data_IF_502356816568
#
_entry.id   IF_502356816568
#
_cell.length_a   1.000
_cell.length_b   1.000
_cell.length_c   1.000
_cell.angle_alpha   90.00
_cell.angle_beta   90.00
_cell.angle_gamma   90.00
#
_symmetry.space_group_name_H-M   'P 1'
#
loop_
_entity.id
_entity.type
_entity.pdbx_description
1 polymer ?
#
# COMPACT_ATOMS: atom_id res chain seq x y z
N UNK A 1 18.64 -21.01 -8.55
CA UNK A 1 17.69 -21.92 -7.57
C UNK A 1 16.12 -20.43 -8.22
N UNK A 2 15.75 -20.34 -8.33
CA UNK A 2 14.61 -19.34 -9.00
C UNK A 2 14.87 -19.50 -10.31
N UNK A 3 15.78 -19.48 -11.29
CA UNK A 3 15.75 -19.87 -12.90
C UNK A 3 15.34 -21.18 -13.15
N UNK A 4 15.36 -22.17 -12.14
CA UNK A 4 15.48 -24.06 -11.53
C UNK A 4 13.71 -23.67 -10.97
N UNK A 5 13.13 -23.31 -10.53
CA UNK A 5 11.95 -23.12 -9.81
C UNK A 5 10.96 -22.89 -10.97
N UNK A 6 11.13 -21.34 -11.59
CA UNK A 6 10.64 -21.44 -13.25
C UNK A 6 10.14 -22.37 -14.03
N UNK A 7 10.86 -23.42 -14.17
CA UNK A 7 10.73 -24.54 -14.72
C UNK A 7 10.49 -25.97 -14.32
N UNK A 8 10.56 -26.13 -13.09
CA UNK A 8 10.18 -27.26 -12.17
C UNK A 8 8.60 -27.68 -12.11
N UNK A 9 8.42 -28.81 -11.80
CA UNK A 9 6.89 -29.62 -11.65
C UNK A 9 6.80 -29.00 -10.09
N UNK A 10 5.42 -28.82 -9.72
CA UNK A 10 4.41 -28.82 -8.27
C UNK A 10 5.23 -29.60 -7.57
N UNK A 11 5.36 -30.61 -7.75
CA UNK A 11 5.62 -32.25 -7.17
C UNK A 11 7.11 -32.04 -6.66
N UNK A 12 7.95 -31.59 -7.50
CA UNK A 12 9.30 -31.24 -7.30
C UNK A 12 9.53 -29.70 -6.03
N UNK A 13 8.94 -28.77 -6.84
CA UNK A 13 8.87 -27.95 -5.81
C UNK A 13 8.27 -27.60 -4.07
N UNK A 14 7.34 -28.52 -4.39
CA UNK A 14 6.95 -29.20 -2.68
C UNK A 14 7.87 -29.68 -2.24
N UNK A 15 8.24 -30.71 -2.63
CA UNK A 15 9.39 -31.46 -2.05
C UNK A 15 10.49 -31.31 -1.71
N UNK A 16 11.19 -29.68 -2.65
CA UNK A 16 12.25 -29.02 -2.14
C UNK A 16 11.22 -28.37 -0.69
N UNK A 17 10.44 -27.73 -0.46
CA UNK A 17 9.71 -26.76 0.65
C UNK A 17 10.07 -27.45 1.84
N UNK A 18 9.46 -28.65 1.93
CA UNK A 18 9.00 -29.67 2.86
C UNK A 18 10.42 -30.69 3.34
N UNK A 19 11.30 -30.54 2.35
CA UNK A 19 12.73 -31.07 2.88
C UNK A 19 14.15 -30.22 3.10
N UNK A 20 13.36 -28.76 2.55
CA UNK A 20 14.47 -28.05 3.45
C UNK A 20 14.65 -27.77 5.08
N UNK A 21 16.10 -27.79 5.43
CA UNK A 21 16.03 -27.20 6.89
C UNK A 21 15.02 -26.19 6.93
N UNK A 22 14.73 -26.15 8.25
CA UNK A 22 14.05 -24.83 8.90
C UNK A 22 14.55 -23.31 8.59
N UNK A 23 16.41 -23.20 8.40
CA UNK A 23 17.12 -22.28 8.56
C UNK A 23 17.18 -21.92 7.14
N UNK A 24 16.74 -22.79 6.12
CA UNK A 24 16.62 -22.29 4.37
C UNK A 24 15.34 -22.21 4.02
N UNK A 25 14.23 -22.70 4.76
CA UNK A 25 12.68 -22.99 4.21
C UNK A 25 12.43 -21.02 3.72
N UNK A 26 13.23 -20.18 4.87
CA UNK A 26 12.27 -18.90 3.95
C UNK A 26 13.00 -18.32 2.49
N UNK A 27 14.21 -18.98 2.75
CA UNK A 27 14.82 -18.39 0.93
C UNK A 27 14.20 -19.61 -0.12
N UNK A 28 14.17 -20.80 0.84
CA UNK A 28 13.04 -21.49 -0.77
C UNK A 28 11.45 -20.67 -1.34
N UNK A 29 10.86 -20.66 0.02
CA UNK A 29 9.85 -19.45 -0.35
C UNK A 29 9.82 -18.23 -1.26
N UNK A 30 10.71 -17.91 -0.47
CA UNK A 30 11.55 -16.29 -1.58
C UNK A 30 11.63 -16.86 -2.87
N UNK A 31 12.35 -17.59 -3.16
CA UNK A 31 12.57 -18.04 -4.39
C UNK A 31 11.46 -18.71 -5.04
N UNK A 32 10.67 -19.10 -4.99
CA UNK A 32 9.46 -19.75 -5.17
C UNK A 32 8.64 -18.78 -5.47
N UNK A 33 8.20 -17.64 -4.61
CA UNK A 33 7.54 -16.60 -5.01
C UNK A 33 8.30 -16.39 -6.13
N UNK A 34 9.48 -15.63 -6.03
CA UNK A 34 10.32 -14.38 -6.87
C UNK A 34 9.93 -15.71 -8.50
N UNK A 35 9.89 -17.06 -8.24
CA UNK A 35 9.80 -17.56 -9.77
C UNK A 35 8.41 -17.26 -10.84
N UNK A 36 7.39 -17.24 -9.87
CA UNK A 36 6.47 -16.48 -10.36
C UNK A 36 5.79 -17.68 -11.63
N UNK A 37 5.94 -19.27 -11.64
CA UNK A 37 5.75 -20.03 -12.48
C UNK A 37 4.00 -20.82 -11.81
N UNK A 38 3.43 -20.72 -12.61
CA UNK A 38 2.05 -21.65 -12.13
C UNK A 38 2.29 -22.71 -10.78
N UNK A 39 3.40 -23.70 -11.21
CA UNK A 39 3.73 -25.08 -10.46
C UNK A 39 4.52 -24.18 -8.90
N UNK A 40 5.09 -23.31 -8.95
CA UNK A 40 5.55 -22.77 -7.80
C UNK A 40 4.56 -22.52 -6.84
N UNK A 41 3.78 -21.37 -7.66
CA UNK A 41 2.70 -20.72 -6.51
C UNK A 41 1.46 -21.75 -6.01
N UNK A 42 1.33 -22.82 -6.98
CA UNK A 42 0.66 -23.80 -6.30
C UNK A 42 1.06 -24.74 -5.61
N UNK A 43 2.57 -25.32 -5.40
CA UNK A 43 3.14 -26.00 -4.51
C UNK A 43 3.36 -24.65 -3.37
N UNK A 44 3.03 -23.63 -3.04
CA UNK A 44 3.69 -22.36 -1.95
C UNK A 44 2.33 -22.84 -1.00
N UNK A 45 0.71 -22.51 -2.08
CA UNK A 45 -0.73 -22.88 -1.73
C UNK A 45 -0.66 -24.11 -0.87
N UNK A 46 -0.24 -25.14 -0.93
CA UNK A 46 -0.37 -26.27 -0.67
C UNK A 46 0.68 -26.03 0.61
N UNK A 47 1.85 -25.93 0.61
CA UNK A 47 3.06 -25.73 1.62
C UNK A 47 2.52 -25.11 2.76
N UNK A 48 2.20 -23.44 2.67
CA UNK A 48 1.93 -22.53 3.93
C UNK A 48 0.71 -22.54 3.99
N UNK A 49 0.51 -22.83 5.65
CA UNK A 49 -0.58 -23.17 6.35
C UNK A 49 -0.62 -21.97 7.46
N UNK A 50 -1.06 -21.01 7.05
CA UNK A 50 -1.29 -19.32 8.06
C UNK A 50 -1.34 -19.83 9.86
N UNK A 51 -2.23 -20.91 9.84
CA UNK A 51 -2.58 -21.32 11.02
C UNK A 51 -1.70 -22.59 11.77
N UNK A 52 -0.65 -22.76 11.28
CA UNK A 52 0.46 -23.47 11.18
C UNK A 52 1.49 -22.95 11.58
N UNK A 53 2.06 -22.34 10.78
CA UNK A 53 3.66 -21.99 10.23
C UNK A 53 3.55 -20.45 11.75
N UNK A 54 5.31 -20.63 11.37
CA UNK A 54 5.57 -19.58 12.32
C UNK A 54 5.37 -18.26 11.73
N UNK A 55 5.06 -17.07 12.66
CA UNK A 55 5.02 -16.24 11.91
C UNK A 55 6.37 -15.81 11.08
N UNK A 56 7.76 -15.62 11.24
CA UNK A 56 8.88 -15.38 10.93
C UNK A 56 8.73 -15.68 9.04
N UNK A 57 8.10 -16.94 8.76
CA UNK A 57 7.85 -17.93 7.15
C UNK A 57 6.56 -17.10 6.95
N UNK A 58 5.72 -16.67 7.25
CA UNK A 58 4.49 -15.94 6.99
C UNK A 58 4.64 -14.48 6.54
N UNK A 59 5.54 -13.76 7.33
CA UNK A 59 5.88 -12.40 6.92
C UNK A 59 7.50 -12.56 6.19
N UNK A 60 8.03 -13.54 6.07
CA UNK A 60 8.92 -13.49 4.61
C UNK A 60 8.10 -14.18 3.19
N UNK A 61 7.39 -14.48 3.32
CA UNK A 61 6.07 -15.06 2.30
C UNK A 61 5.39 -13.44 1.68
N UNK A 62 4.86 -13.08 2.60
CA UNK A 62 4.41 -11.82 2.16
C UNK A 62 5.15 -10.76 1.58
N UNK A 63 6.48 -9.99 2.63
CA UNK A 63 6.89 -9.48 1.95
C UNK A 63 7.90 -9.65 0.49
N UNK A 64 8.48 -11.13 0.05
CA UNK A 64 8.72 -11.76 -0.76
C UNK A 64 7.69 -11.62 -2.42
N UNK A 65 6.62 -11.28 -1.59
CA UNK A 65 5.46 -11.08 -2.81
C UNK A 65 4.64 -9.69 -2.90
N UNK A 66 4.76 -9.13 -1.26
CA UNK A 66 4.61 -7.37 -2.02
C UNK A 66 5.71 -6.88 -2.57
N UNK A 67 6.87 -7.44 -2.46
CA UNK A 67 8.52 -6.90 -3.18
C UNK A 67 8.96 -7.51 -4.74
N UNK A 68 7.51 -8.59 -5.43
CA UNK A 68 7.63 -9.01 -6.45
C UNK A 68 7.51 -7.90 -7.84
N UNK A 69 8.33 -7.85 -8.86
CA UNK A 69 8.24 -6.59 -9.28
C UNK A 69 7.86 -6.94 -10.56
N UNK A 70 7.54 -8.24 -10.89
CA UNK A 70 5.73 -8.62 -11.52
C UNK A 70 5.46 -9.33 -11.50
N UNK A 71 3.96 -9.02 -10.34
CA UNK A 71 3.62 -10.24 -9.98
C UNK A 71 2.42 -10.90 -10.72
N UNK A 72 1.64 -12.02 -10.75
CA UNK A 72 0.98 -12.49 -11.51
C UNK A 72 -0.41 -12.81 -10.75
N UNK A 73 -1.74 -12.83 -11.28
CA UNK A 73 -3.11 -12.13 -10.56
C UNK A 73 -2.92 -13.69 -9.54
N UNK A 74 -2.42 -15.13 -10.13
CA UNK A 74 -2.49 -16.37 -8.94
C UNK A 74 -1.65 -16.03 -7.83
N UNK A 75 -0.89 -15.19 -7.93
CA UNK A 75 -0.05 -14.54 -6.81
C UNK A 75 -0.71 -13.70 -5.64
N UNK A 76 -1.47 -12.72 -6.74
CA UNK A 76 -2.30 -11.59 -5.78
C UNK A 76 -3.68 -12.70 -5.08
N UNK A 77 -4.18 -13.77 -6.05
CA UNK A 77 -5.05 -14.99 -5.36
C UNK A 77 -4.49 -15.52 -4.05
N UNK A 78 -3.81 -16.27 -4.06
CA UNK A 78 -3.22 -17.14 -3.20
C UNK A 78 -2.68 -16.21 -2.34
N UNK A 79 -2.51 -14.50 -2.14
CA UNK A 79 -2.64 -14.19 -0.91
C UNK A 79 -3.54 -13.65 -0.17
N UNK A 80 -4.61 -13.19 -1.23
CA UNK A 80 -5.90 -13.54 -0.42
C UNK A 80 -6.61 -14.45 0.52
N UNK A 81 -6.34 -15.86 -0.56
CA UNK A 81 -7.00 -16.61 -0.01
C UNK A 81 -6.09 -17.31 1.57
N UNK A 82 -4.82 -16.66 1.47
CA UNK A 82 -3.76 -17.48 2.92
C UNK A 82 -4.95 -15.91 4.30
N UNK A 83 -5.24 -14.99 3.86
CA UNK A 83 -5.77 -13.92 4.66
C UNK A 83 -6.93 -14.60 4.91
N UNK A 84 -8.07 -14.78 3.83
CA UNK A 84 -9.69 -15.18 4.19
C UNK A 84 -9.66 -16.39 5.35
N UNK A 85 -10.66 -15.72 6.11
CA UNK A 85 -10.99 -16.97 7.14
C UNK A 85 -10.05 -17.40 8.17
N UNK A 86 -8.94 -16.84 8.36
CA UNK A 86 -7.94 -17.09 9.52
C UNK A 86 -7.63 -16.12 10.29
N UNK A 87 -7.88 -16.64 11.71
CA UNK A 87 -7.57 -15.42 12.49
C UNK A 87 -5.66 -15.83 12.73
N UNK A 88 -5.21 -14.56 11.99
CA UNK A 88 -3.79 -14.11 11.92
C UNK A 88 -3.26 -13.25 13.33
N UNK A 89 -1.75 -13.65 13.58
CA UNK A 89 -1.36 -12.61 14.28
C UNK A 89 -1.68 -10.96 13.50
N UNK A 90 -1.37 -10.20 14.68
CA UNK A 90 -1.83 -8.57 13.98
C UNK A 90 -0.99 -7.98 13.27
N UNK A 91 0.35 -8.13 13.23
CA UNK A 91 1.35 -7.94 12.70
C UNK A 91 1.52 -8.81 10.90
N UNK A 92 1.04 -9.90 10.99
CA UNK A 92 0.83 -10.82 9.62
C UNK A 92 0.09 -10.54 9.30
N UNK A 93 -1.50 -10.06 9.59
CA UNK A 93 -2.74 -9.74 9.08
C UNK A 93 -2.24 -7.76 8.10
N UNK A 94 -1.53 -7.52 8.99
CA UNK A 94 -0.97 -5.96 8.31
C UNK A 94 -0.80 -5.91 7.57
N UNK A 95 0.70 -6.95 7.33
CA UNK A 95 1.32 -7.10 6.56
C UNK A 95 1.09 -7.54 5.32
N UNK A 96 0.04 -8.55 5.64
CA UNK A 96 -0.90 -9.29 4.47
C UNK A 96 -1.76 -8.25 3.92
N UNK A 97 -2.59 -6.99 4.50
CA UNK A 97 -3.63 -6.20 3.45
C UNK A 97 -2.63 -5.02 3.12
N UNK A 98 -1.48 -4.74 3.55
CA UNK A 98 -0.29 -4.26 2.62
C UNK A 98 0.04 -4.60 1.58
N UNK A 99 0.08 -5.77 1.60
CA UNK A 99 0.84 -6.84 0.88
C UNK A 99 -0.24 -6.87 -0.31
N UNK A 100 -1.54 -7.21 -0.09
CA UNK A 100 -2.59 -7.08 -1.45
C UNK A 100 -2.76 -5.78 -2.06
N UNK A 101 -2.77 -4.39 -1.07
CA UNK A 101 -2.81 -3.08 -1.89
C UNK A 101 -1.08 -3.22 -2.75
N UNK A 102 -0.19 -3.54 -2.85
CA UNK A 102 1.04 -3.40 -3.37
C UNK A 102 0.80 -4.42 -4.38
N UNK A 103 0.39 -5.59 -4.35
CA UNK A 103 -0.05 -6.46 -5.81
C UNK A 103 -0.80 -5.89 -6.74
N UNK A 104 -1.88 -5.13 -6.29
CA UNK A 104 -2.80 -4.80 -7.15
C UNK A 104 -2.59 -3.40 -8.06
N UNK A 105 -1.84 -2.54 -7.13
CA UNK A 105 -0.83 -1.41 -7.92
C UNK A 105 -0.07 -2.02 -8.75
N UNK A 106 0.74 -3.10 -8.56
CA UNK A 106 1.19 -3.63 -9.62
C UNK A 106 1.10 -4.09 -10.89
N UNK A 107 -0.05 -4.50 -10.23
CA UNK A 107 -0.86 -5.20 -11.50
C UNK A 107 -1.42 -4.55 -12.34
N UNK A 108 -2.06 -3.41 -11.73
CA UNK A 108 -2.92 -2.21 -12.54
C UNK A 108 -1.77 -1.53 -13.08
N UNK A 109 -0.43 -1.04 -13.03
CA UNK A 109 0.98 -0.68 -13.42
C UNK A 109 0.91 -1.34 -15.06
N UNK A 110 1.04 -2.52 -14.72
CA UNK A 110 1.34 -3.27 -15.95
C UNK A 110 -0.41 -3.62 -16.79
N UNK A 111 -1.02 -2.87 -16.62
CA UNK A 111 -2.20 -2.91 -17.32
C UNK A 111 -3.30 -4.03 -17.60
N UNK A 112 -3.22 -4.75 -16.00
CA UNK A 112 -3.71 -6.21 -16.04
C UNK A 112 -4.71 -6.13 -14.85
N UNK A 113 -5.01 -4.66 -14.33
CA UNK A 113 -6.36 -3.96 -13.73
C UNK A 113 -7.65 -4.92 -14.00
N UNK A 114 -7.90 -4.80 -15.30
CA UNK A 114 -9.46 -5.50 -15.96
C UNK A 114 -9.53 -6.56 -16.20
N UNK A 115 -8.34 -7.10 -16.32
CA UNK A 115 -8.24 -8.79 -16.73
C UNK A 115 -7.95 -10.23 -15.52
N UNK A 116 -8.50 -9.28 -14.51
CA UNK A 116 -9.10 -10.25 -13.28
C UNK A 116 -9.43 -10.02 -12.05
N UNK A 117 -10.61 -10.68 -12.25
CA UNK A 117 -11.10 -11.21 -11.04
C UNK A 117 -11.02 -11.00 -9.69
N UNK A 118 -9.67 -11.57 -9.21
CA UNK A 118 -8.42 -11.30 -8.40
C UNK A 118 -8.41 -10.00 -7.65
N UNK A 119 -8.21 -8.69 -8.67
CA UNK A 119 -8.41 -7.55 -8.25
C UNK A 119 -9.27 -6.65 -7.62
N UNK A 120 -10.52 -7.41 -8.74
CA UNK A 120 -12.08 -6.84 -8.22
C UNK A 120 -12.05 -7.10 -6.60
N UNK A 121 -12.06 -8.52 -6.43
CA UNK A 121 -11.96 -9.10 -5.13
C UNK A 121 -11.09 -8.69 -4.12
N UNK A 122 -9.47 -8.34 -4.53
CA UNK A 122 -8.88 -7.71 -3.60
C UNK A 122 -9.28 -6.33 -3.32
N UNK A 123 -9.89 -5.81 -4.05
CA UNK A 123 -10.59 -3.94 -3.90
C UNK A 123 -11.31 -4.49 -2.69
N UNK A 124 -12.42 -5.32 -3.14
CA UNK A 124 -13.92 -5.45 -2.33
C UNK A 124 -13.35 -6.00 -0.94
N UNK A 125 -12.48 -6.86 -1.06
CA UNK A 125 -11.65 -7.14 0.99
C UNK A 125 -10.94 -5.88 1.61
N UNK A 126 -10.47 -4.94 0.65
CA UNK A 126 -9.48 -3.78 1.27
C UNK A 126 -11.16 -2.95 1.92
N UNK A 127 -11.89 -2.76 0.65
CA UNK A 127 -13.02 -1.70 1.25
C UNK A 127 -14.15 -2.27 2.26
N UNK A 128 -14.21 -3.30 2.24
CA UNK A 128 -14.70 -4.23 3.23
C UNK A 128 -14.10 -4.00 4.73
N UNK A 129 -12.96 -4.52 4.81
CA UNK A 129 -12.27 -4.26 5.92
C UNK A 129 -11.95 -2.73 6.38
N UNK A 130 -11.91 -1.90 5.57
CA UNK A 130 -11.89 -0.46 6.34
C UNK A 130 -13.33 0.21 6.79
N UNK A 131 -14.43 -0.53 5.72
CA UNK A 131 -16.15 -0.06 6.65
C UNK A 131 -16.17 -0.78 7.85
N UNK A 132 -15.41 -1.76 8.22
CA UNK A 132 -15.84 -3.05 9.89
C UNK A 132 -14.48 -2.67 10.42
N UNK A 133 -13.52 -2.02 9.90
CA UNK A 133 -12.65 -1.19 10.74
C UNK A 133 -13.06 -1.06 12.35
N UNK A 134 -12.77 -1.02 13.14
CA UNK A 134 -12.60 -0.49 14.87
C UNK A 134 -12.31 0.30 15.56
N UNK A 135 -10.66 0.38 14.86
CA UNK A 135 -9.42 0.75 15.53
C UNK A 135 -8.93 1.75 14.41
N UNK A 136 -8.35 2.91 14.86
CA UNK A 136 -7.54 3.30 13.79
C UNK A 136 -6.74 2.84 13.39
N UNK A 137 -5.85 1.84 14.19
CA UNK A 137 -4.60 0.96 13.53
C UNK A 137 -5.51 0.57 12.19
N UNK A 138 -6.12 0.33 12.29
CA UNK A 138 -6.92 -0.95 11.00
C UNK A 138 -7.05 0.10 10.15
N UNK A 139 -7.92 1.27 10.24
CA UNK A 139 -8.56 1.97 9.26
C UNK A 139 -7.07 2.41 8.20
N UNK A 140 -6.11 2.85 9.34
CA UNK A 140 -4.68 3.30 8.55
C UNK A 140 -4.17 2.44 7.88
N UNK A 141 -4.19 0.88 8.04
CA UNK A 141 -3.30 -0.04 7.18
C UNK A 141 -4.35 0.00 6.02
N UNK A 142 -5.68 -0.07 5.78
CA UNK A 142 -6.36 -0.16 4.86
C UNK A 142 -6.10 1.06 3.72
N UNK A 143 -5.78 1.87 4.71
CA UNK A 143 -5.98 3.30 3.68
C UNK A 143 -4.38 3.26 3.10
N UNK A 144 -3.30 2.68 3.82
CA UNK A 144 -2.22 2.19 3.49
C UNK A 144 -2.15 1.23 2.08
N UNK A 145 -2.98 0.37 2.11
CA UNK A 145 -3.15 -0.44 1.38
C UNK A 145 -3.97 0.02 -0.05
N UNK A 146 -5.32 0.53 -0.07
CA UNK A 146 -5.50 1.58 -0.77
C UNK A 146 -4.85 2.42 -1.40
N UNK A 147 -3.53 3.06 -1.10
CA UNK A 147 -2.65 3.74 -1.25
C UNK A 147 -1.63 3.37 -2.08
N UNK A 148 -1.30 1.83 -1.44
CA UNK A 148 -0.37 0.86 -2.43
C UNK A 148 -0.87 0.44 -3.66
N UNK A 149 -2.09 0.16 -3.83
CA UNK A 149 -3.19 0.10 -4.98
C UNK A 149 -3.34 1.27 -6.35
N UNK A 150 -3.18 2.37 -5.39
CA UNK A 150 -3.32 3.39 -6.03
C UNK A 150 -4.79 3.49 -7.58
N UNK A 151 -5.68 2.91 -7.04
CA UNK A 151 -6.75 3.20 -7.74
C UNK A 151 -8.02 4.23 -8.18
N UNK A 152 -7.95 4.44 -9.26
CA UNK A 152 -8.59 5.90 -9.58
C UNK A 152 -9.98 6.23 -8.70
N UNK A 153 -11.02 4.69 -8.45
CA UNK A 153 -12.24 4.80 -8.13
C UNK A 153 -12.02 4.72 -6.46
N UNK A 154 -10.87 4.83 -5.83
CA UNK A 154 -10.65 4.89 -4.37
C UNK A 154 -10.86 6.34 -4.02
N UNK A 155 -10.54 7.07 -4.59
CA UNK A 155 -9.80 8.68 -4.49
C UNK A 155 -11.11 9.47 -3.66
N UNK A 156 -12.38 8.92 -3.80
CA UNK A 156 -13.04 9.94 -3.21
C UNK A 156 -13.26 9.03 -1.68
N UNK A 157 -13.08 7.76 -1.55
CA UNK A 157 -13.05 7.57 -0.06
C UNK A 157 -11.65 7.86 0.78
N UNK A 158 -10.71 8.09 -0.02
CA UNK A 158 -9.85 8.81 0.48
C UNK A 158 -9.84 10.34 1.23
N UNK A 159 -10.23 10.87 0.41
CA UNK A 159 -10.63 12.20 0.74
C UNK A 159 -11.60 12.30 1.72
N UNK A 160 -12.38 11.34 1.84
CA UNK A 160 -13.52 11.52 2.90
C UNK A 160 -12.41 11.31 4.25
N UNK A 161 -11.81 10.16 3.88
CA UNK A 161 -10.75 10.19 5.38
C UNK A 161 -9.37 11.27 5.59
N UNK A 162 -9.25 11.83 4.35
CA UNK A 162 -8.76 13.30 4.99
C UNK A 162 -9.07 14.37 5.27
N UNK A 163 -10.25 14.53 5.42
CA UNK A 163 -11.25 15.69 5.47
C UNK A 163 -11.78 15.54 6.83
N UNK A 164 -12.21 14.25 7.29
CA UNK A 164 -13.30 14.13 8.34
C UNK A 164 -12.79 13.21 9.45
N UNK A 165 -11.50 12.69 9.60
CA UNK A 165 -10.95 11.71 10.03
C UNK A 165 -9.85 12.21 10.79
N UNK A 166 -9.50 11.52 11.82
CA UNK A 166 -8.89 12.13 13.43
C UNK A 166 -7.34 11.91 12.49
N UNK A 167 -6.56 12.58 13.26
CA UNK A 167 -4.89 12.83 13.09
C UNK A 167 -4.37 12.01 12.11
N UNK A 168 -4.08 10.64 12.67
CA UNK A 168 -3.85 9.95 12.10
C UNK A 168 -4.27 8.97 10.85
N UNK A 169 -5.42 8.89 10.79
CA UNK A 169 -6.27 8.60 9.88
C UNK A 169 -6.13 10.02 8.51
N UNK A 170 -6.26 11.24 8.74
CA UNK A 170 -6.24 12.40 8.25
C UNK A 170 -4.87 11.79 7.19
N UNK A 171 -3.35 12.02 8.02
CA UNK A 171 -2.04 12.09 7.78
C UNK A 171 -2.11 10.61 6.59
N UNK A 172 -2.76 9.57 7.26
CA UNK A 172 -2.58 8.22 6.34
C UNK A 172 -3.17 8.57 5.00
N UNK A 173 -4.95 8.87 4.96
CA UNK A 173 -5.19 9.32 4.02
C UNK A 173 -4.85 10.31 2.50
N UNK A 174 -4.41 11.28 3.24
CA UNK A 174 -2.86 12.05 2.54
C UNK A 174 -1.91 11.80 1.83
N UNK A 175 -1.08 10.60 2.64
CA UNK A 175 -0.22 9.82 2.43
C UNK A 175 -0.65 8.55 0.81
N UNK A 176 -1.47 8.18 1.29
CA UNK A 176 -2.12 7.43 0.21
C UNK A 176 -2.50 8.01 -0.93
N UNK A 177 -3.19 9.55 -0.90
CA UNK A 177 -3.12 9.87 -2.35
C UNK A 177 -2.42 10.87 -2.63
N UNK A 178 -0.93 10.48 -2.25
CA UNK A 178 0.28 11.22 -2.37
C UNK A 178 1.25 10.19 -3.38
N UNK A 179 0.76 9.02 -3.27
CA UNK A 179 0.75 7.71 -4.24
C UNK A 179 0.59 7.64 -5.67
N UNK A 180 -0.76 8.22 -5.60
CA UNK A 180 -1.24 8.18 -7.29
C UNK A 180 -0.56 9.07 -7.92
N UNK A 181 -0.28 8.58 -9.25
CA UNK A 181 0.27 9.50 -10.79
C UNK A 181 -0.76 10.40 -10.54
N UNK A 182 0.45 11.49 -10.89
CA UNK A 182 -0.12 13.00 -11.10
C UNK A 182 -1.96 13.24 -11.91
N UNK A 183 -2.01 12.55 -12.96
CA UNK A 183 -2.71 12.49 -13.59
C UNK A 183 -4.19 12.48 -12.95
N UNK A 184 -4.05 11.51 -12.09
CA UNK A 184 -5.39 11.62 -10.80
C UNK A 184 -5.30 12.19 -9.98
N UNK A 185 -4.47 13.48 -9.72
CA UNK A 185 -4.25 14.52 -8.49
C UNK A 185 -5.50 15.83 -9.13
N UNK A 186 -6.41 15.28 -9.47
CA UNK A 186 -7.17 16.55 -9.86
C UNK A 186 -7.44 17.79 -9.04
N UNK A 187 -8.34 18.80 -10.01
CA UNK A 187 -8.57 19.96 -9.19
C UNK A 187 -9.51 19.76 -7.67
N UNK A 188 -10.19 18.65 -7.70
CA UNK A 188 -11.37 18.37 -6.81
C UNK A 188 -10.08 17.88 -5.34
N UNK A 189 -9.36 16.87 -5.69
CA UNK A 189 -7.64 16.55 -5.02
C UNK A 189 -7.73 17.76 -4.26
N UNK A 190 -7.06 18.54 -5.20
CA UNK A 190 -5.56 19.62 -4.47
C UNK A 190 -6.74 20.64 -4.04
N UNK A 191 -8.22 20.82 -4.34
CA UNK A 191 -9.23 21.46 -3.56
C UNK A 191 -9.50 20.87 -2.10
N UNK A 192 -9.58 19.53 -1.81
CA UNK A 192 -9.63 19.14 -0.59
C UNK A 192 -8.09 19.04 0.59
N UNK A 193 -7.15 19.35 -0.74
CA UNK A 193 -5.68 19.04 0.60
C UNK A 193 -5.38 20.66 0.68
N UNK A 194 -5.82 21.73 -0.04
CA UNK A 194 -5.66 23.25 0.66
C UNK A 194 -6.57 22.85 1.58
N UNK A 195 -7.92 23.00 1.69
CA UNK A 195 -8.75 23.37 2.89
C UNK A 195 -8.25 22.57 4.45
N UNK A 196 -7.60 21.69 3.94
CA UNK A 196 -6.71 20.83 5.27
C UNK A 196 -5.28 21.68 5.52
N UNK A 197 -4.54 22.33 4.76
CA UNK A 197 -3.44 22.98 4.82
C UNK A 197 -3.95 24.54 5.50
N UNK A 198 -5.12 24.80 5.16
CA UNK A 198 -5.53 26.39 5.72
C UNK A 198 -6.46 26.20 6.30
N UNK A 199 -6.78 24.73 7.29
CA UNK A 199 -7.90 24.60 8.11
C UNK A 199 -9.16 25.23 8.01
N UNK A 200 -9.70 25.61 6.61
CA UNK A 200 -10.80 26.40 6.07
C UNK A 200 -11.94 25.57 6.81
N UNK A 201 -11.99 24.48 7.10
CA UNK A 201 -13.59 23.49 7.45
C UNK A 201 -13.18 23.12 8.95
N UNK A 202 -12.19 22.73 9.62
CA UNK A 202 -12.26 22.25 10.79
C UNK A 202 -10.12 22.92 11.18
N UNK A 203 -9.99 22.61 12.11
CA UNK A 203 -8.94 22.59 12.94
C UNK A 203 -8.27 21.22 12.78
N UNK A 204 -6.93 21.04 12.30
CA UNK A 204 -5.81 20.50 11.21
C UNK A 204 -4.47 19.75 12.37
N UNK A 205 -4.07 19.08 12.86
CA UNK A 205 -3.33 19.26 13.44
C UNK A 205 -1.64 19.36 12.40
N UNK A 206 -0.67 20.14 13.08
CA UNK A 206 0.64 20.31 12.40
C UNK A 206 1.00 19.37 11.32
N UNK A 207 0.75 18.39 11.45
CA UNK A 207 1.11 16.86 11.03
C UNK A 207 0.57 16.85 9.72
N UNK A 208 -0.79 16.80 9.67
CA UNK A 208 -1.68 16.96 8.40
C UNK A 208 -1.08 17.86 7.97
N UNK A 209 -1.21 19.71 8.34
CA UNK A 209 -1.01 20.77 7.45
C UNK A 209 0.18 20.06 6.63
N UNK A 210 1.42 19.98 7.46
CA UNK A 210 2.62 19.87 6.44
C UNK A 210 2.64 18.63 5.84
N UNK A 211 1.86 17.51 5.78
CA UNK A 211 1.25 16.31 4.56
C UNK A 211 0.62 16.85 3.38
N UNK A 212 -0.49 17.77 3.75
CA UNK A 212 -1.06 18.71 3.02
C UNK A 212 -0.34 19.98 1.83
N UNK A 213 0.23 20.31 2.71
CA UNK A 213 1.29 21.15 1.72
C UNK A 213 2.75 20.30 0.60
N UNK A 214 2.93 19.45 1.00
CA UNK A 214 3.72 18.55 1.14
C UNK A 214 3.03 17.47 -0.47
N UNK A 215 2.01 17.52 -0.28
CA UNK A 215 0.90 17.03 -1.53
C UNK A 215 0.49 17.47 -2.27
N UNK A 216 0.32 18.82 -2.31
CA UNK A 216 0.50 20.72 -3.15
C UNK A 216 1.26 20.74 -4.09
N UNK A 217 2.76 20.46 -3.18
CA UNK A 217 4.16 20.62 -3.78
C UNK A 217 4.54 19.70 -4.63
N UNK A 218 4.04 18.40 -4.33
CA UNK A 218 4.29 17.37 -4.96
C UNK A 218 3.43 17.21 -6.61
N UNK A 219 4.53 16.72 -7.32
CA UNK A 219 4.06 16.41 -8.94
C UNK A 219 3.13 17.50 -9.67
N UNK A 220 3.54 18.39 -9.97
CA UNK A 220 2.73 19.35 -11.19
C UNK A 220 1.85 20.36 -9.66
N UNK A 221 2.86 21.25 -8.88
CA UNK A 221 2.79 22.11 -7.84
C UNK A 221 1.70 23.73 -8.88
N UNK A 222 0.83 24.31 -8.45
CA UNK A 222 0.68 25.33 -8.81
C UNK A 222 0.88 26.74 -8.36
N UNK A 223 1.74 27.27 -9.13
CA UNK A 223 2.44 28.56 -8.68
C UNK A 223 1.57 29.80 -6.98
N UNK A 224 0.37 29.43 -7.67
CA UNK A 224 -0.59 29.81 -6.12
C UNK A 224 -0.66 29.08 -4.94
N UNK A 225 -0.48 27.96 -4.82
CA UNK A 225 -0.44 27.15 -4.26
C UNK A 225 1.10 27.45 -3.22
N UNK A 226 2.14 27.27 -4.62
CA UNK A 226 3.47 27.86 -3.62
C UNK A 226 3.50 29.10 -3.20
N UNK A 227 3.10 30.23 -3.58
CA UNK A 227 2.93 31.19 -2.83
C UNK A 227 1.80 31.53 -1.87
N UNK A 228 1.23 30.49 -1.67
CA UNK A 228 0.00 30.48 -0.46
C UNK A 228 0.64 29.98 0.70
N UNK A 229 1.73 28.62 0.44
CA UNK A 229 2.61 27.96 1.49
C UNK A 229 3.25 28.92 1.69
N UNK A 230 4.38 29.75 0.89
CA UNK A 230 5.53 30.49 1.34
C UNK A 230 4.66 31.69 2.04
N UNK A 231 3.75 31.69 2.02
CA UNK A 231 3.15 33.35 2.93
C UNK A 231 2.63 32.56 4.59
N UNK A 232 2.18 31.30 4.27
CA UNK A 232 1.83 30.90 5.39
C UNK A 232 2.94 30.51 6.27
N UNK A 233 4.33 30.13 5.49
CA UNK A 233 5.31 30.12 6.84
C UNK A 233 5.78 31.09 7.65
N UNK A 234 5.60 32.56 7.32
CA UNK A 234 5.84 33.17 8.48
C UNK A 234 4.78 33.48 9.22
N UNK A 235 3.41 32.72 9.50
CA UNK A 235 2.76 32.86 10.52
C UNK A 235 2.92 31.45 11.53
N UNK A 236 3.84 30.60 10.96
CA UNK A 236 4.16 29.11 11.17
C UNK A 236 5.44 28.73 12.13
N UNK A 237 5.47 28.13 12.94
CA UNK A 237 6.84 27.82 13.84
C UNK A 237 8.03 27.45 12.99
N UNK A 238 9.63 28.38 13.65
CA UNK A 238 10.42 28.05 13.07
C UNK A 238 11.07 27.09 12.32
N UNK A 239 10.47 25.98 12.67
CA UNK A 239 10.84 24.21 12.37
C UNK A 239 10.10 24.17 10.90
N UNK A 240 8.60 24.64 11.37
CA UNK A 240 7.72 23.82 10.24
C UNK A 240 7.92 24.80 9.27
N UNK A 241 8.13 26.18 9.26
CA UNK A 241 8.59 27.37 7.98
C UNK A 241 10.02 26.73 7.46
N UNK A 242 10.98 26.41 7.87
CA UNK A 242 12.03 25.92 7.60
C UNK A 242 12.13 24.85 6.79
N UNK A 243 11.35 23.55 7.61
CA UNK A 243 10.76 22.22 6.64
C UNK A 243 9.83 22.55 5.39
N UNK A 244 9.25 23.89 5.28
CA UNK A 244 8.20 23.52 4.00
C UNK A 244 9.20 24.74 3.08
N UNK A 245 10.21 25.28 3.21
CA UNK A 245 10.90 26.09 2.38
C UNK A 245 11.99 25.56 1.74
N UNK A 246 12.53 24.63 2.70
CA UNK A 246 13.28 23.25 1.69
C UNK A 246 12.78 22.52 0.72
N UNK A 247 11.06 22.05 1.18
CA UNK A 247 10.53 21.78 0.01
C UNK A 247 10.51 22.01 -0.68
N UNK A 248 9.92 23.46 -1.06
CA UNK A 248 9.82 24.49 -1.85
C UNK A 248 10.76 24.35 -2.85
N UNK A 249 11.88 24.65 -2.85
CA UNK A 249 13.41 24.78 -3.30
C UNK A 249 13.68 23.50 -3.62
N UNK A 250 13.28 22.56 -3.40
CA UNK A 250 13.47 21.39 -3.55
C UNK A 250 12.41 21.14 -5.03
N UNK A 251 11.10 21.09 -4.81
CA UNK A 251 10.30 20.95 -5.70
C UNK A 251 10.55 22.12 -7.03
N UNK A 252 11.40 23.19 -7.43
CA UNK A 252 11.22 23.88 -8.20
C UNK A 252 12.35 23.83 -8.94
N UNK A 253 13.56 22.97 -8.50
CA UNK A 253 14.61 22.18 -9.02
C UNK A 253 14.23 21.31 -10.12
#
# INVERSE_FOLDING_TARGET
>A
LVRMLRRAKKRGVLQLLKRAPEEMRPLVVEAAVAAQSVPSLVALSEFLDFSKEPKSLMEKFLYAAAFSPRPSGELLRLVLDKLDGTQLDPEVWETGIVTVGSLMGKLCQQKLCGLQQDVERGLETLLRGLQGAREESEVVVHLLALGNAALPKTISILLDHAEEGPTTVTTAAISALQRFPAQHVSNKVKRAVRRIFHETRKSYEKSCRLAAAEMLLHKDPVPMDVLNILLATREMERETATFLLMKVQSSLR
#
